data_IF_836727991874
#
_entry.id   IF_836727991874
#
_cell.length_a   1.000
_cell.length_b   1.000
_cell.length_c   1.000
_cell.angle_alpha   90.00
_cell.angle_beta   90.00
_cell.angle_gamma   90.00
#
_symmetry.space_group_name_H-M   'P 1'
#
loop_
_entity.id
_entity.type
_entity.pdbx_description
1 polymer ?
#
# COMPACT_ATOMS: atom_id res chain seq x y z
N UNK A 1 -14.56 -1.16 26.06
CA UNK A 1 -12.99 -1.82 26.85
C UNK A 1 -12.37 -2.32 25.22
N UNK A 2 -11.70 -1.18 25.46
CA UNK A 2 -10.20 -2.28 24.09
C UNK A 2 -9.58 -3.10 24.21
N UNK A 3 -10.03 -4.20 23.94
CA UNK A 3 -8.97 -5.56 24.12
C UNK A 3 -7.44 -5.20 23.97
N UNK A 4 -6.95 -5.96 24.45
CA UNK A 4 -5.21 -5.52 24.64
C UNK A 4 -4.37 -5.87 23.44
N UNK A 5 -5.47 -6.74 22.54
CA UNK A 5 -4.83 -6.98 21.25
C UNK A 5 -5.30 -5.99 20.10
N UNK A 6 -6.50 -5.03 20.67
CA UNK A 6 -6.83 -3.96 19.50
C UNK A 6 -5.95 -2.55 19.94
N UNK A 7 -5.44 -2.72 21.12
CA UNK A 7 -4.38 -1.52 21.46
C UNK A 7 -3.10 -1.70 20.60
N UNK A 8 -2.22 -3.17 20.94
CA UNK A 8 -1.17 -3.22 20.26
C UNK A 8 -1.47 -3.15 18.79
N UNK A 9 -2.43 -3.69 18.38
CA UNK A 9 -3.11 -3.42 16.71
C UNK A 9 -2.87 -1.86 16.71
N UNK A 10 -3.64 -1.08 17.34
CA UNK A 10 -3.62 0.75 17.19
C UNK A 10 -1.84 1.14 17.06
N UNK A 11 -1.28 0.54 17.74
CA UNK A 11 0.09 0.80 18.54
C UNK A 11 0.84 0.65 17.44
N UNK A 12 1.16 -0.29 16.71
CA UNK A 12 1.51 -1.01 15.46
C UNK A 12 0.99 -0.62 13.92
N UNK A 13 0.15 0.30 14.04
CA UNK A 13 -0.94 1.06 12.70
C UNK A 13 0.13 2.63 13.01
N UNK A 14 -0.20 3.27 14.13
CA UNK A 14 0.89 4.54 14.69
C UNK A 14 2.27 4.56 13.77
N UNK A 15 3.16 3.45 14.28
CA UNK A 15 4.51 3.20 13.76
C UNK A 15 4.61 2.79 12.67
N UNK A 16 3.92 2.00 11.87
CA UNK A 16 3.65 1.94 10.61
C UNK A 16 3.74 3.06 9.72
N UNK A 17 2.62 4.16 10.33
CA UNK A 17 2.40 5.29 9.19
C UNK A 17 3.52 6.64 9.67
N UNK A 18 4.15 6.69 11.24
CA UNK A 18 5.02 7.39 11.61
C UNK A 18 6.39 6.59 10.61
N UNK A 19 6.71 5.59 10.03
CA UNK A 19 7.70 5.20 9.81
C UNK A 19 7.90 6.03 7.90
N UNK A 20 6.54 5.63 7.93
CA UNK A 20 5.81 5.82 5.78
C UNK A 20 6.28 7.78 5.90
N UNK A 21 5.99 8.37 6.65
CA UNK A 21 5.56 9.56 6.73
C UNK A 21 7.47 10.28 7.06
N UNK A 22 7.92 9.45 7.69
CA UNK A 22 9.59 9.35 7.59
C UNK A 22 10.46 9.07 5.94
N UNK A 23 9.85 8.02 5.83
CA UNK A 23 10.43 7.52 4.18
C UNK A 23 10.50 8.75 3.35
N UNK A 24 9.05 9.58 3.43
CA UNK A 24 8.29 10.48 2.83
C UNK A 24 9.17 11.64 2.65
N UNK A 25 9.47 11.65 4.05
CA UNK A 25 10.61 13.63 4.38
C UNK A 25 12.07 12.93 3.99
N UNK A 26 12.38 12.12 3.77
CA UNK A 26 13.68 11.62 3.76
C UNK A 26 13.57 11.75 2.45
N UNK A 27 12.86 11.20 0.96
CA UNK A 27 12.26 11.09 0.05
C UNK A 27 12.42 12.75 -0.54
N UNK A 28 12.04 13.47 0.39
CA UNK A 28 11.86 15.10 -0.09
C UNK A 28 12.93 15.57 0.29
N UNK A 29 13.92 15.40 0.93
CA UNK A 29 15.08 15.48 1.46
C UNK A 29 15.86 15.26 0.49
N UNK A 30 16.26 14.03 -0.02
CA UNK A 30 17.16 13.83 -1.07
C UNK A 30 16.66 14.47 -2.65
N UNK A 31 15.65 14.81 -2.47
CA UNK A 31 15.07 16.01 -4.00
C UNK A 31 15.50 17.29 -3.31
N UNK A 32 15.95 17.70 -2.33
CA UNK A 32 16.16 19.06 -2.36
C UNK A 32 15.23 19.87 -2.24
N UNK A 33 14.12 19.19 -1.11
CA UNK A 33 13.37 20.21 -0.80
C UNK A 33 13.21 19.87 1.10
N UNK A 34 13.55 21.18 1.69
CA UNK A 34 13.65 21.40 3.10
C UNK A 34 12.08 21.12 3.81
N UNK A 35 11.65 20.38 3.82
CA UNK A 35 10.24 20.15 4.91
C UNK A 35 10.32 19.78 6.30
N UNK A 36 10.29 20.56 7.04
CA UNK A 36 10.02 19.69 8.81
C UNK A 36 8.99 18.48 8.20
N UNK A 37 9.58 17.73 9.50
CA UNK A 37 8.28 16.39 9.31
C UNK A 37 7.40 16.53 9.77
N UNK A 38 6.91 17.74 10.45
CA UNK A 38 5.52 17.91 10.85
C UNK A 38 4.11 18.31 10.14
N UNK A 39 4.70 19.18 8.92
CA UNK A 39 4.30 19.43 7.54
C UNK A 39 3.53 17.81 6.28
N UNK A 40 5.07 17.15 6.38
CA UNK A 40 4.76 16.17 5.87
C UNK A 40 4.30 15.41 6.35
N UNK A 41 4.07 14.85 7.97
CA UNK A 41 3.27 14.08 8.22
C UNK A 41 1.94 14.18 8.57
N UNK A 42 1.23 15.56 8.68
CA UNK A 42 0.03 15.78 8.60
C UNK A 42 -0.30 15.93 6.92
N UNK A 43 0.31 16.28 6.27
CA UNK A 43 0.19 15.53 4.53
C UNK A 43 -0.05 14.00 4.53
N UNK A 44 0.86 13.80 4.45
CA UNK A 44 0.81 11.95 4.69
C UNK A 44 -0.55 11.59 5.40
N UNK A 45 -0.84 11.89 6.85
CA UNK A 45 -1.77 11.59 7.66
C UNK A 45 -3.52 11.75 7.19
N UNK A 46 -3.34 13.34 6.20
CA UNK A 46 -4.81 13.25 5.62
C UNK A 46 -4.79 12.87 4.42
N UNK A 47 -3.51 12.49 3.78
CA UNK A 47 -4.02 11.60 2.43
C UNK A 47 -4.22 10.08 2.80
N UNK A 48 -3.95 9.35 4.01
CA UNK A 48 -3.95 8.50 4.51
C UNK A 48 -5.77 8.25 4.52
N UNK A 49 -6.43 9.17 5.25
CA UNK A 49 -7.98 9.81 5.11
C UNK A 49 -8.35 9.20 3.33
N UNK A 50 -7.75 9.41 2.64
CA UNK A 50 -8.13 9.72 1.44
C UNK A 50 -8.41 8.03 0.55
N UNK A 51 -7.07 7.51 1.48
CA UNK A 51 -7.15 5.63 0.88
C UNK A 51 -8.47 4.97 1.70
N UNK A 52 -8.89 5.57 2.46
CA UNK A 52 -10.33 4.97 3.56
C UNK A 52 -11.43 5.40 2.11
N UNK A 53 -10.91 6.22 1.22
CA UNK A 53 -12.43 6.24 0.34
C UNK A 53 -12.01 5.49 -0.71
N UNK A 54 -13.11 5.17 -1.78
CA UNK A 54 -13.20 4.07 -2.75
C UNK A 54 -12.92 4.42 -4.24
N UNK A 55 -11.87 5.38 -4.24
CA UNK A 55 -11.88 6.38 -5.17
C UNK A 55 -10.08 5.95 -6.07
N UNK A 56 -10.27 6.10 -7.43
CA UNK A 56 -9.29 5.21 -8.30
C UNK A 56 -8.15 6.31 -7.61
N UNK A 57 -6.66 5.60 -7.93
CA UNK A 57 -5.42 5.66 -7.66
C UNK A 57 -5.16 7.46 -8.18
N UNK A 58 -6.02 7.92 -9.15
CA UNK A 58 -5.26 9.63 -9.52
C UNK A 58 -5.63 10.36 -8.48
N UNK A 59 -6.66 10.20 -7.65
CA UNK A 59 -6.92 10.83 -6.98
C UNK A 59 -6.13 11.32 -5.32
N UNK A 60 -5.34 9.94 -5.09
CA UNK A 60 -4.48 10.35 -4.11
C UNK A 60 -3.55 11.14 -4.60
N UNK A 61 -3.23 11.25 -6.06
CA UNK A 61 -2.13 12.02 -6.55
C UNK A 61 -2.20 13.42 -6.43
N UNK A 62 -3.45 13.40 -6.93
CA UNK A 62 -4.09 15.24 -6.81
C UNK A 62 -4.31 15.55 -5.26
N UNK A 63 -4.53 14.66 -3.92
CA UNK A 63 -4.78 15.21 -2.84
C UNK A 63 -3.11 15.48 -2.51
N UNK A 64 -2.00 14.92 -3.00
CA UNK A 64 -0.72 14.88 -2.68
C UNK A 64 -0.42 16.76 -3.12
N UNK A 65 -1.02 16.89 -4.29
CA UNK A 65 -0.66 18.10 -5.21
C UNK A 65 -1.36 19.21 -4.03
N UNK A 66 -2.75 19.12 -4.34
CA UNK A 66 -3.55 20.16 -3.17
C UNK A 66 -2.98 20.50 -1.80
N UNK A 67 -2.69 19.62 -1.25
CA UNK A 67 -2.39 18.83 0.07
C UNK A 67 -0.86 19.90 0.37
N UNK A 68 0.29 19.58 -0.52
CA UNK A 68 1.92 20.27 -0.80
C UNK A 68 1.37 21.72 -1.15
N UNK A 69 1.04 21.80 -2.05
CA UNK A 69 0.48 23.00 -2.61
C UNK A 69 -0.26 24.12 -1.46
N UNK A 70 -1.16 23.71 -0.88
CA UNK A 70 -1.29 24.50 0.17
C UNK A 70 -0.68 24.77 1.56
N UNK A 71 0.31 23.77 1.50
CA UNK A 71 1.56 23.07 2.69
C UNK A 71 2.79 24.61 1.96
N UNK A 72 2.92 24.74 0.90
CA UNK A 72 3.72 25.85 0.58
C UNK A 72 3.32 27.09 0.44
N UNK A 73 2.00 26.86 0.55
CA UNK A 73 1.00 28.01 -0.26
C UNK A 73 1.38 28.73 -1.68
N UNK A 74 1.63 28.67 -1.89
CA UNK A 74 2.14 28.58 -3.50
C UNK A 74 1.97 27.26 -4.56
N UNK A 75 0.64 27.44 -5.61
CA UNK A 75 1.08 26.03 -6.52
C UNK A 75 1.95 26.06 -7.35
N UNK A 76 2.39 27.64 -8.13
CA UNK A 76 3.20 27.51 -9.10
C UNK A 76 5.00 27.39 -8.75
N UNK A 77 5.31 27.62 -7.19
CA UNK A 77 6.05 27.24 -6.77
C UNK A 77 7.00 25.70 -7.29
N UNK A 78 8.44 26.13 -7.96
CA UNK A 78 9.48 24.85 -7.99
C UNK A 78 9.36 23.92 -7.00
N UNK A 79 9.28 24.43 -5.91
CA UNK A 79 9.24 23.41 -4.61
C UNK A 79 7.99 22.08 -4.80
N UNK A 80 6.87 22.61 -5.30
CA UNK A 80 5.93 21.87 -5.56
C UNK A 80 5.88 20.82 -6.68
N UNK A 81 6.71 21.23 -7.83
CA UNK A 81 6.88 20.23 -8.62
C UNK A 81 8.35 19.10 -7.95
N UNK A 82 9.79 19.27 -7.73
CA UNK A 82 9.94 19.00 -6.34
C UNK A 82 9.70 17.87 -5.31
N UNK A 83 8.54 18.76 -4.22
CA UNK A 83 7.37 17.69 -3.88
C UNK A 83 7.37 16.60 -4.30
N UNK A 84 6.34 17.05 -5.16
CA UNK A 84 5.54 15.69 -6.54
C UNK A 84 6.93 14.76 -6.73
N UNK A 85 7.86 15.07 -7.48
CA UNK A 85 8.66 14.18 -7.49
C UNK A 85 8.99 13.08 -5.89
N UNK A 86 9.38 13.82 -5.05
CA UNK A 86 9.47 12.80 -4.30
C UNK A 86 8.62 11.95 -3.96
N UNK A 87 7.16 12.39 -3.99
CA UNK A 87 6.13 11.70 -3.83
C UNK A 87 5.88 10.82 -4.99
N UNK A 88 6.14 10.34 -6.07
CA UNK A 88 6.19 10.02 -6.99
C UNK A 88 7.52 8.74 -6.91
N UNK A 89 8.38 9.27 -6.40
CA UNK A 89 9.22 7.93 -6.04
C UNK A 89 9.24 7.53 -4.37
N UNK A 90 8.75 8.35 -3.67
CA UNK A 90 8.01 7.32 -2.48
C UNK A 90 7.17 5.99 -2.46
N UNK A 91 6.01 6.51 -3.69
CA UNK A 91 5.00 5.95 -4.51
C UNK A 91 5.46 4.61 -4.96
N UNK A 92 6.77 5.09 -5.57
CA UNK A 92 7.48 3.62 -6.49
C UNK A 92 7.99 2.78 -5.49
N UNK A 93 8.62 2.89 -3.98
CA UNK A 93 8.73 2.07 -2.74
C UNK A 93 7.78 1.46 -2.43
N UNK A 94 6.52 2.37 -2.39
CA UNK A 94 5.53 1.72 -1.58
C UNK A 94 5.52 0.28 -2.38
N UNK A 95 5.11 0.39 -3.47
CA UNK A 95 4.91 -0.53 -4.41
C UNK A 95 5.93 -1.92 -4.51
N UNK A 96 7.62 -1.32 -4.88
CA UNK A 96 8.20 -1.90 -5.60
C UNK A 96 8.33 -2.88 -4.07
N UNK A 97 8.58 -2.36 -3.06
CA UNK A 97 9.01 -3.47 -1.50
C UNK A 97 7.75 -4.31 -1.40
N UNK A 98 7.01 -3.88 -1.43
CA UNK A 98 5.58 -5.02 -0.69
C UNK A 98 5.40 -6.13 -1.48
N UNK A 99 5.31 -5.79 -3.21
CA UNK A 99 5.51 -6.82 -4.21
C UNK A 99 6.34 -8.33 -4.08
N UNK A 100 7.52 -8.17 -3.97
CA UNK A 100 8.62 -8.70 -4.01
C UNK A 100 8.72 -9.93 -2.57
N UNK A 101 8.35 -8.80 -1.50
CA UNK A 101 8.04 -9.23 -0.17
C UNK A 101 6.96 -10.50 0.11
N UNK A 102 5.90 -9.86 -0.71
CA UNK A 102 4.63 -10.69 -0.68
C UNK A 102 4.73 -12.27 -1.40
N UNK A 103 5.67 -12.20 -3.03
CA UNK A 103 5.82 -13.00 -3.31
C UNK A 103 6.75 -14.29 -2.68
N UNK A 104 7.64 -13.65 -1.70
CA UNK A 104 8.68 -14.53 -1.30
C UNK A 104 8.08 -15.45 -0.57
N UNK A 105 6.91 -14.71 0.59
CA UNK A 105 5.91 -15.12 1.29
C UNK A 105 5.24 -16.29 0.96
N UNK A 106 4.70 -15.99 0.04
CA UNK A 106 3.73 -17.27 -0.75
C UNK A 106 4.80 -17.96 -1.18
N UNK A 107 5.43 -18.05 -1.83
CA UNK A 107 6.81 -19.38 -2.60
C UNK A 107 7.35 -19.76 -1.21
N UNK A 108 7.64 -19.43 0.09
CA UNK A 108 8.09 -19.83 1.66
C UNK A 108 7.04 -20.67 2.09
N UNK A 109 6.10 -20.38 2.17
CA UNK A 109 5.16 -20.96 2.43
C UNK A 109 3.74 -21.78 1.24
N UNK A 110 4.28 -22.11 0.79
CA UNK A 110 3.78 -23.03 -0.81
C UNK A 110 4.99 -24.14 -0.01
N UNK A 111 6.13 -23.96 -0.04
CA UNK A 111 7.24 -25.15 0.06
C UNK A 111 6.62 -25.80 1.42
N UNK A 112 6.80 -24.70 2.64
CA UNK A 112 6.65 -25.06 4.05
C UNK A 112 5.37 -26.48 4.02
N UNK A 113 3.96 -25.76 3.68
CA UNK A 113 2.90 -26.55 4.22
C UNK A 113 2.33 -27.35 3.05
N UNK A 114 3.47 -27.66 1.74
CA UNK A 114 2.64 -28.00 0.35
C UNK A 114 1.33 -27.82 0.07
N UNK A 115 1.14 -26.39 0.56
CA UNK A 115 -0.22 -26.01 0.00
C UNK A 115 -0.15 -25.65 -1.60
N UNK A 116 -1.04 -26.92 -2.35
CA UNK A 116 -0.89 -26.97 -3.96
C UNK A 116 -2.12 -26.50 -4.23
N UNK A 117 -2.55 -25.06 -4.44
CA UNK A 117 -3.56 -24.16 -4.98
C UNK A 117 -4.24 -25.03 -5.96
N UNK A 118 -3.38 -25.33 -6.58
CA UNK A 118 -4.04 -26.18 -8.18
C UNK A 118 -4.74 -27.45 -7.75
N UNK A 119 -4.08 -28.10 -6.88
CA UNK A 119 -4.51 -29.07 -6.09
C UNK A 119 -6.20 -28.98 -5.67
N UNK A 120 -6.57 -27.82 -4.93
CA UNK A 120 -8.03 -27.66 -4.71
C UNK A 120 -9.08 -27.27 -5.94
N UNK A 121 -8.32 -26.97 -7.05
CA UNK A 121 -9.20 -26.62 -8.30
C UNK A 121 -9.19 -27.91 -9.00
N UNK A 122 -8.42 -29.27 -8.78
CA UNK A 122 -8.64 -30.25 -9.43
C UNK A 122 -9.52 -31.14 -8.71
N UNK A 123 -9.46 -31.06 -7.37
CA UNK A 123 -10.76 -31.69 -6.82
C UNK A 123 -11.89 -30.94 -6.78
N UNK A 124 -12.30 -30.37 -7.88
CA UNK A 124 -14.08 -29.49 -7.76
C UNK A 124 -14.41 -30.25 -9.24
N UNK A 125 -13.70 -30.72 -9.84
CA UNK A 125 -13.93 -31.39 -11.48
C UNK A 125 -14.92 -32.69 -10.62
N UNK A 126 -16.69 -32.62 -11.12
CA UNK A 126 -17.14 -33.57 -10.41
C UNK A 126 -16.84 -34.51 -11.83
N UNK A 127 -16.68 -36.16 -11.32
CA UNK A 127 -16.57 -36.84 -12.54
C UNK A 127 -18.21 -37.14 -12.95
N UNK A 128 -18.64 -35.97 -13.97
CA UNK A 128 -19.81 -36.34 -14.10
C UNK A 128 -19.72 -37.30 -15.23
N UNK A 129 -20.59 -38.27 -15.33
CA UNK A 129 -20.86 -38.79 -16.96
C UNK A 129 -19.53 -39.93 -17.44
N UNK A 130 -19.75 -41.15 -16.38
CA UNK A 130 -19.89 -42.60 -17.40
C UNK A 130 -20.54 -43.30 -16.69
N UNK A 131 -21.76 -42.71 -16.73
CA UNK A 131 -22.82 -43.56 -16.55
C UNK A 131 -24.22 -43.47 -17.73
N UNK A 132 -23.60 -43.86 -18.97
CA UNK A 132 -24.62 -44.35 -19.88
C UNK A 132 -24.30 -45.06 -21.05
N UNK A 133 -24.60 -46.49 -20.60
CA UNK A 133 -24.68 -47.00 -21.89
C UNK A 133 -24.31 -48.61 -22.01
N UNK A 134 -24.89 -49.34 -21.37
CA UNK A 134 -25.25 -50.63 -21.48
C UNK A 134 -26.72 -51.46 -20.94
N UNK A 135 -27.52 -51.14 -21.70
CA UNK A 135 -28.52 -52.05 -21.72
C UNK A 135 -29.76 -52.07 -22.73
N UNK A 136 -29.29 -52.93 -23.56
CA UNK A 136 -30.46 -53.46 -24.55
C UNK A 136 -29.99 -54.12 -25.75
#
# INVERSE_FOLDING_TARGET
LMDTSGLLGLGMQIVIHAAWATILTLAMYFVGVDFEILPVAIVWASVALVYMLPIGPGFIEIAYVVLFGLAIGDFDSPELGLALAAVMIFRLFQWLIPIPIGYGLIFYWQKRDNFNLLSAETAQVPEASTESGADS
#
